data_IF_538593427134
#
_entry.id   IF_538593427134
#
_cell.length_a   1.000
_cell.length_b   1.000
_cell.length_c   1.000
_cell.angle_alpha   90.00
_cell.angle_beta   90.00
_cell.angle_gamma   90.00
#
_symmetry.space_group_name_H-M   'P 1'
#
loop_
_entity.id
_entity.type
_entity.pdbx_description
1 polymer ?
#
# COMPACT_ATOMS: atom_id res chain seq x y z
N UNK A 1 -21.99 3.40 -16.07
CA UNK A 1 -20.89 2.90 -17.16
C UNK A 1 -19.95 3.88 -16.54
N UNK A 2 -18.64 2.56 -16.95
CA UNK A 2 -17.19 3.08 -16.10
C UNK A 2 -16.85 3.77 -17.28
N UNK A 3 -15.76 4.90 -17.47
CA UNK A 3 -14.99 5.51 -18.15
C UNK A 3 -13.46 5.96 -16.89
N UNK A 4 -12.44 5.97 -18.51
CA UNK A 4 -11.73 6.44 -18.04
C UNK A 4 -11.43 7.56 -16.80
N UNK A 5 -10.50 7.41 -15.90
CA UNK A 5 -10.39 8.67 -14.43
C UNK A 5 -10.45 10.11 -15.61
N UNK A 6 -9.50 10.03 -16.25
CA UNK A 6 -9.22 11.17 -16.86
C UNK A 6 -10.67 11.86 -18.21
N UNK A 7 -11.45 11.28 -18.20
CA UNK A 7 -12.65 12.06 -18.60
C UNK A 7 -13.73 12.08 -17.56
N UNK A 8 -13.44 11.91 -16.31
CA UNK A 8 -14.14 12.62 -15.42
C UNK A 8 -13.52 12.33 -14.06
N UNK A 9 -12.40 13.80 -14.47
CA UNK A 9 -10.97 13.85 -12.97
C UNK A 9 -12.43 14.56 -11.93
N UNK A 10 -12.92 15.46 -11.86
CA UNK A 10 -13.56 15.79 -10.67
C UNK A 10 -14.23 14.69 -9.49
N UNK A 11 -14.56 13.85 -10.45
CA UNK A 11 -15.97 12.74 -9.84
C UNK A 11 -15.15 12.02 -8.92
N UNK A 12 -14.13 11.55 -10.07
CA UNK A 12 -12.61 10.76 -9.87
C UNK A 12 -12.21 11.25 -8.35
N UNK A 13 -11.44 12.30 -8.12
CA UNK A 13 -11.09 12.73 -7.05
C UNK A 13 -11.90 13.32 -5.97
N UNK A 14 -13.39 13.31 -6.19
CA UNK A 14 -14.45 13.40 -5.41
C UNK A 14 -14.45 12.01 -4.39
N UNK A 15 -14.84 11.12 -4.80
CA UNK A 15 -15.04 9.62 -4.83
C UNK A 15 -13.80 9.20 -4.21
N UNK A 16 -12.38 9.01 -4.28
CA UNK A 16 -11.01 8.95 -3.82
C UNK A 16 -10.85 9.34 -2.67
N UNK A 17 -11.49 11.20 -2.31
CA UNK A 17 -11.25 11.55 -1.33
C UNK A 17 -11.98 11.00 0.24
N UNK A 18 -13.08 10.96 -0.11
CA UNK A 18 -14.60 10.32 0.79
C UNK A 18 -14.32 8.74 1.11
N UNK A 19 -13.23 8.56 0.09
CA UNK A 19 -12.80 6.63 0.47
C UNK A 19 -11.56 6.41 1.55
N UNK A 20 -11.68 6.86 2.57
CA UNK A 20 -10.33 6.45 3.70
C UNK A 20 -9.44 6.19 2.92
N UNK A 21 -8.71 5.12 3.74
CA UNK A 21 -7.82 4.06 2.92
C UNK A 21 -7.39 3.89 1.61
N UNK A 22 -8.24 3.44 1.01
CA UNK A 22 -8.15 2.58 -0.18
C UNK A 22 -8.14 4.13 -1.26
N UNK A 23 -8.97 4.83 -1.33
CA UNK A 23 -9.31 6.27 -1.99
C UNK A 23 -7.66 6.60 -1.49
N UNK A 24 -7.11 7.01 -0.53
CA UNK A 24 -5.86 7.54 -0.54
C UNK A 24 -4.60 6.64 -1.53
N UNK A 25 -4.62 5.65 -0.50
CA UNK A 25 -4.20 4.67 -1.99
C UNK A 25 -3.80 4.98 -3.19
N UNK A 26 -5.38 4.88 -3.70
CA UNK A 26 -5.90 5.29 -5.54
C UNK A 26 -5.03 6.41 -5.63
N UNK A 27 -5.23 7.34 -5.34
CA UNK A 27 -4.92 8.45 -4.74
C UNK A 27 -3.08 8.93 -5.54
N UNK A 28 -2.62 8.45 -4.03
CA UNK A 28 -1.06 8.33 -4.22
C UNK A 28 -0.37 7.48 -5.53
N UNK A 29 -1.17 6.14 -6.11
CA UNK A 29 -0.88 6.00 -7.24
C UNK A 29 -1.45 6.95 -8.39
N UNK A 30 -1.99 7.50 -8.55
CA UNK A 30 -2.68 8.37 -9.04
C UNK A 30 -1.56 9.36 -9.59
N UNK A 31 -1.28 10.50 -8.77
CA UNK A 31 -0.64 11.23 -8.60
C UNK A 31 1.27 11.60 -8.89
N UNK A 32 1.93 9.67 -8.29
CA UNK A 32 2.73 9.37 -8.84
C UNK A 32 3.35 9.17 -10.65
N UNK A 33 2.23 9.14 -11.20
CA UNK A 33 2.13 9.49 -12.90
C UNK A 33 1.21 7.80 -12.93
N UNK A 34 0.94 7.62 -14.70
CA UNK A 34 0.51 6.45 -14.82
C UNK A 34 1.82 5.65 -15.63
N UNK A 35 1.72 4.55 -15.19
CA UNK A 35 2.74 3.61 -16.44
C UNK A 35 1.64 3.42 -16.77
N UNK A 36 1.43 3.44 -18.23
CA UNK A 36 0.13 2.74 -19.22
C UNK A 36 0.09 1.51 -18.53
N UNK A 37 1.30 0.76 -18.65
CA UNK A 37 1.48 -0.82 -18.50
C UNK A 37 1.10 -1.20 -17.20
N UNK A 38 1.23 -0.33 -16.08
CA UNK A 38 1.23 -1.06 -14.31
C UNK A 38 -0.45 -0.74 -14.23
N UNK A 39 -0.72 0.45 -13.84
CA UNK A 39 -2.06 1.16 -13.31
C UNK A 39 -2.94 1.99 -14.44
N UNK A 40 -4.26 1.52 -14.09
CA UNK A 40 -5.33 2.27 -15.02
C UNK A 40 -6.28 2.68 -14.00
N UNK A 41 -6.91 3.93 -14.07
CA UNK A 41 -8.01 4.53 -13.76
C UNK A 41 -9.28 4.43 -13.79
N UNK A 42 -10.28 4.33 -13.58
CA UNK A 42 -11.66 4.17 -13.76
C UNK A 42 -12.56 5.14 -13.03
N UNK A 43 -13.84 5.63 -13.10
CA UNK A 43 -14.58 6.17 -12.16
C UNK A 43 -15.93 5.87 -12.62
N UNK A 44 -16.45 5.44 -11.85
CA UNK A 44 -17.70 5.14 -12.44
C UNK A 44 -19.22 6.47 -11.65
N UNK A 45 -20.67 6.05 -11.45
CA UNK A 45 -21.30 7.23 -10.73
C UNK A 45 -21.15 7.12 -9.07
N UNK A 46 -20.52 5.92 -8.63
CA UNK A 46 -20.43 5.84 -6.98
C UNK A 46 -19.09 5.35 -6.88
N UNK A 47 -18.32 4.97 -7.64
CA UNK A 47 -16.91 4.45 -7.27
C UNK A 47 -15.75 4.60 -8.02
N UNK A 48 -14.97 4.87 -7.62
CA UNK A 48 -13.53 4.62 -8.52
C UNK A 48 -12.63 3.07 -8.39
N UNK A 49 -12.07 3.03 -9.31
CA UNK A 49 -11.13 2.08 -9.81
C UNK A 49 -9.57 2.76 -9.83
N UNK A 50 -9.15 1.02 -9.26
CA UNK A 50 -7.60 1.44 -9.80
C UNK A 50 -7.11 -0.44 -10.55
N UNK A 51 -6.97 -0.72 -11.15
CA UNK A 51 -6.09 -1.65 -11.99
C UNK A 51 -4.95 -1.63 -11.92
N UNK A 52 -4.32 -2.53 -10.78
CA UNK A 52 -2.57 -2.39 -11.11
C UNK A 52 -2.63 -4.13 -11.56
N UNK A 53 -2.02 -4.38 -12.66
CA UNK A 53 -1.66 -5.77 -13.24
C UNK A 53 -3.24 -6.43 -13.24
N UNK A 54 -3.51 -7.62 -12.41
CA UNK A 54 -4.51 -8.35 -12.73
C UNK A 54 -5.28 -7.85 -11.03
N UNK A 55 -4.70 -6.99 -10.38
CA UNK A 55 -5.66 -6.38 -9.19
C UNK A 55 -6.19 -5.20 -9.34
N UNK A 56 -7.61 -5.55 -8.62
CA UNK A 56 -8.70 -4.33 -8.57
C UNK A 56 -8.65 -3.73 -6.92
N UNK A 57 -8.15 -2.55 -7.33
CA UNK A 57 -8.60 -1.69 -5.99
C UNK A 57 -9.74 -1.12 -6.37
N UNK A 58 -10.87 -1.28 -5.28
CA UNK A 58 -12.10 -0.40 -5.61
C UNK A 58 -12.25 0.32 -4.11
N UNK A 59 -12.60 1.54 -4.48
CA UNK A 59 -13.20 2.61 -3.28
C UNK A 59 -15.02 3.42 -3.58
N UNK A 60 -15.63 3.52 -2.96
CA UNK A 60 -16.96 3.93 -3.40
C UNK A 60 -17.98 2.18 -3.37
N UNK A 61 -19.08 2.67 -3.83
CA UNK A 61 -20.37 1.69 -3.51
C UNK A 61 -20.52 1.62 -5.23
N UNK A 62 -20.09 0.21 -5.31
CA UNK A 62 -20.35 0.03 -6.94
C UNK A 62 -22.17 -0.54 -7.00
N UNK A 63 -22.74 0.08 -7.57
CA UNK A 63 -24.18 -0.42 -8.08
C UNK A 63 -24.05 -2.31 -8.79
N UNK A 64 -24.92 -3.14 -9.05
CA UNK A 64 -24.73 -4.23 -9.10
C UNK A 64 -24.48 -4.47 -10.62
N UNK A 65 -24.95 -3.80 -11.38
CA UNK A 65 -25.00 -4.05 -12.87
C UNK A 65 -23.38 -3.13 -13.10
N UNK A 66 -22.78 -2.14 -12.25
CA UNK A 66 -21.19 -1.15 -12.73
C UNK A 66 -20.09 -2.69 -12.22
N UNK A 67 -20.83 -3.20 -11.36
CA UNK A 67 -19.57 -4.31 -10.84
C UNK A 67 -19.21 -5.67 -11.65
N UNK A 68 -20.63 -6.31 -12.36
CA UNK A 68 -21.06 -6.93 -13.55
C UNK A 68 -20.13 -6.47 -15.01
N UNK A 69 -20.30 -5.03 -14.94
CA UNK A 69 -20.32 -4.60 -16.40
C UNK A 69 -18.14 -4.60 -16.08
N UNK A 70 -17.61 -4.01 -15.03
CA UNK A 70 -16.24 -4.52 -14.44
C UNK A 70 -15.95 -6.10 -15.06
N UNK A 71 -16.40 -6.76 -14.29
CA UNK A 71 -16.03 -8.37 -14.31
C UNK A 71 -15.88 -8.90 -15.84
N UNK A 72 -16.68 -8.72 -16.34
CA UNK A 72 -16.91 -8.79 -17.76
C UNK A 72 -15.97 -7.96 -18.92
N UNK A 73 -15.13 -7.00 -18.42
CA UNK A 73 -14.21 -6.18 -19.39
C UNK A 73 -12.83 -6.14 -18.96
N UNK A 74 -12.34 -6.34 -17.32
CA UNK A 74 -11.01 -6.66 -16.67
C UNK A 74 -10.82 -8.13 -16.61
N UNK A 75 -9.86 -8.81 -17.22
CA UNK A 75 -9.15 -9.77 -16.44
C UNK A 75 -8.33 -9.61 -15.51
N UNK A 76 -8.83 -9.89 -14.43
CA UNK A 76 -8.50 -9.71 -12.83
C UNK A 76 -9.18 -10.74 -12.19
N UNK A 77 -7.36 -11.13 -11.33
CA UNK A 77 -7.86 -12.51 -10.77
C UNK A 77 -7.81 -12.23 -9.37
N UNK A 78 -7.69 -10.58 -8.74
CA UNK A 78 -7.74 -10.43 -6.97
C UNK A 78 -8.54 -8.76 -7.00
N UNK A 79 -9.21 -8.72 -6.16
CA UNK A 79 -10.03 -7.44 -5.50
C UNK A 79 -10.15 -6.89 -4.66
N UNK A 80 -9.47 -5.78 -4.30
CA UNK A 80 -9.23 -5.35 -3.10
C UNK A 80 -10.39 -4.12 -2.52
N UNK A 81 -10.78 -4.42 -1.25
CA UNK A 81 -12.03 -3.54 -0.76
C UNK A 81 -12.25 -3.63 0.65
N UNK A 82 -13.31 -2.83 0.97
CA UNK A 82 -14.11 -2.86 2.17
C UNK A 82 -15.30 -3.59 2.09
N UNK A 83 -15.33 -5.09 3.41
CA UNK A 83 -16.17 -5.88 2.68
C UNK A 83 -18.11 -5.21 2.87
N UNK A 84 -18.46 -3.76 3.58
CA UNK A 84 -19.17 -3.23 3.21
C UNK A 84 -19.75 -2.84 2.15
N UNK A 85 -19.05 -2.33 1.01
CA UNK A 85 -19.20 -1.63 -0.01
C UNK A 85 -19.29 -3.04 -1.43
N UNK A 86 -18.68 -4.32 -1.24
CA UNK A 86 -19.36 -5.37 -2.03
C UNK A 86 -20.18 -6.38 -1.71
N UNK A 87 -21.23 -6.29 -2.15
CA UNK A 87 -21.96 -7.40 -1.74
C UNK A 87 -22.21 -8.80 -3.13
N UNK A 88 -22.21 -9.88 -3.23
CA UNK A 88 -22.42 -10.47 -4.42
C UNK A 88 -21.02 -10.95 -5.61
N UNK A 89 -19.66 -10.65 -5.24
CA UNK A 89 -18.75 -10.76 -6.14
C UNK A 89 -18.65 -12.33 -6.06
N UNK A 90 -18.95 -12.80 -7.50
CA UNK A 90 -18.59 -14.73 -8.00
C UNK A 90 -17.41 -14.83 -7.16
N UNK A 91 -16.30 -14.33 -6.64
CA UNK A 91 -15.29 -14.43 -6.01
C UNK A 91 -15.48 -14.97 -4.57
N UNK A 92 -14.42 -15.62 -4.01
CA UNK A 92 -13.95 -16.16 -2.32
C UNK A 92 -13.00 -15.40 -1.91
N UNK A 93 -13.26 -15.21 -0.72
CA UNK A 93 -12.32 -13.87 0.29
C UNK A 93 -11.35 -15.22 0.35
N UNK A 94 -9.75 -14.40 0.11
CA UNK A 94 -8.74 -14.87 0.01
C UNK A 94 -8.48 -14.53 1.37
N UNK A 95 -8.22 -13.24 2.03
CA UNK A 95 -7.82 -13.05 3.24
C UNK A 95 -8.78 -11.46 3.81
N UNK A 96 -8.59 -11.45 4.91
CA UNK A 96 -8.31 -10.20 5.43
C UNK A 96 -7.42 -9.31 5.68
N UNK A 97 -7.51 -8.51 5.82
CA UNK A 97 -5.92 -7.18 6.19
C UNK A 97 -6.45 -6.30 7.11
N UNK A 98 -5.86 -6.35 7.89
CA UNK A 98 -5.77 -4.78 9.34
C UNK A 98 -5.31 -4.15 8.87
N UNK A 99 -6.00 -2.56 8.58
CA UNK A 99 -5.51 -1.41 8.26
C UNK A 99 -5.14 -1.20 10.16
N UNK A 100 -3.70 -0.42 10.41
CA UNK A 100 -3.25 0.01 11.71
C UNK A 100 -2.45 0.92 11.61
N UNK A 101 -2.79 1.66 12.99
CA UNK A 101 -2.63 3.28 12.69
C UNK A 101 -1.46 3.24 13.98
N UNK A 102 -0.33 4.21 14.05
CA UNK A 102 0.40 4.04 14.60
C UNK A 102 -0.07 5.42 16.12
N UNK A 103 0.29 4.84 17.14
CA UNK A 103 -0.77 5.37 18.29
C UNK A 103 0.35 5.40 19.81
N UNK A 104 1.51 5.04 19.08
CA UNK A 104 2.47 5.67 20.45
C UNK A 104 3.52 6.62 20.68
N UNK A 105 4.12 6.09 21.40
CA UNK A 105 4.98 7.53 21.94
C UNK A 105 5.75 7.65 20.45
N UNK A 106 6.00 8.94 20.33
CA UNK A 106 7.16 9.57 19.44
C UNK A 106 8.40 8.78 19.62
N UNK A 107 8.97 8.04 18.98
CA UNK A 107 10.67 7.66 18.77
C UNK A 107 11.33 8.83 18.41
N UNK A 108 12.85 8.22 18.71
CA UNK A 108 14.17 9.25 18.31
C UNK A 108 14.11 8.34 16.44
N UNK A 109 14.59 9.72 16.04
CA UNK A 109 15.44 8.58 14.61
C UNK A 109 16.49 8.41 15.12
N UNK A 110 16.82 7.16 14.09
CA UNK A 110 18.43 6.18 14.73
C UNK A 110 19.18 6.44 13.45
N UNK A 111 20.16 6.41 14.00
CA UNK A 111 21.33 7.03 12.88
C UNK A 111 22.17 5.74 12.04
N UNK A 112 21.46 4.35 12.85
CA UNK A 112 21.68 3.15 11.85
C UNK A 112 20.57 3.15 10.99
N UNK A 113 20.05 3.81 10.31
CA UNK A 113 19.06 3.58 9.17
C UNK A 113 19.02 4.49 8.38
N UNK A 114 19.59 3.83 7.37
CA UNK A 114 19.72 4.90 5.68
C UNK A 114 18.76 5.28 5.17
N UNK A 115 18.47 6.25 4.69
CA UNK A 115 17.08 6.48 3.81
C UNK A 115 17.92 6.95 2.26
N UNK A 116 16.94 6.38 1.25
CA UNK A 116 17.26 7.09 -0.09
C UNK A 116 18.30 6.66 -0.82
N UNK A 117 19.57 5.84 -0.23
CA UNK A 117 20.14 6.32 -0.87
C UNK A 117 20.78 4.94 -2.16
N UNK A 118 20.10 3.64 -1.96
CA UNK A 118 20.51 2.62 -2.60
C UNK A 118 19.25 1.81 -3.40
N UNK A 119 18.42 2.67 -3.73
CA UNK A 119 16.67 2.18 -4.23
C UNK A 119 17.05 0.50 -5.25
N UNK A 120 17.78 0.60 -5.93
CA UNK A 120 18.34 -0.62 -6.59
C UNK A 120 18.09 -1.97 -5.86
N UNK A 121 19.28 -2.10 -4.88
CA UNK A 121 19.68 -3.08 -4.37
C UNK A 121 18.45 -3.19 -3.01
N UNK A 122 17.63 -2.17 -2.67
CA UNK A 122 16.50 -2.20 -1.44
C UNK A 122 15.87 -2.69 -2.48
N UNK A 123 15.43 -2.39 -3.79
CA UNK A 123 13.96 -3.28 -4.32
C UNK A 123 14.30 -4.57 -4.69
N UNK A 124 15.26 -4.96 -4.76
CA UNK A 124 16.26 -6.35 -5.03
C UNK A 124 15.81 -6.90 -3.53
N UNK A 125 16.20 -6.92 -2.41
CA UNK A 125 16.42 -7.57 -1.25
C UNK A 125 14.48 -7.42 -0.92
N UNK A 126 13.85 -6.67 -1.30
CA UNK A 126 12.50 -6.90 -1.29
C UNK A 126 11.50 -8.23 -2.10
N UNK A 127 12.22 -7.78 -3.20
CA UNK A 127 11.92 -9.12 -4.18
C UNK A 127 11.99 -10.35 -4.08
N UNK A 128 13.01 -10.34 -3.59
CA UNK A 128 13.85 -11.82 -3.07
C UNK A 128 13.02 -12.39 -1.44
N UNK A 129 12.43 -11.04 -0.70
CA UNK A 129 11.67 -11.88 0.63
C UNK A 129 10.36 -12.01 0.73
N UNK A 130 9.57 -10.81 -0.75
CA UNK A 130 8.30 -11.41 -1.00
C UNK A 130 8.01 -12.42 -2.15
N UNK A 131 7.60 -13.43 -1.83
CA UNK A 131 7.66 -14.57 -2.99
C UNK A 131 6.45 -13.61 -4.19
N UNK A 132 6.68 -13.65 -5.52
CA UNK A 132 5.79 -13.82 -6.43
C UNK A 132 5.64 -12.20 -6.71
N UNK A 133 7.02 -11.77 -6.36
CA UNK A 133 7.09 -9.97 -7.32
C UNK A 133 7.66 -9.82 -8.50
N UNK A 134 7.48 -9.36 -9.28
CA UNK A 134 8.31 -8.87 -10.71
C UNK A 134 8.88 -7.60 -10.05
N UNK A 135 10.06 -8.19 -10.49
CA UNK A 135 11.15 -6.70 -9.88
C UNK A 135 11.23 -5.26 -10.62
N UNK A 136 11.27 -5.30 -12.11
CA UNK A 136 10.98 -4.62 -12.73
C UNK A 136 9.83 -3.54 -12.53
N UNK A 137 8.70 -4.02 -12.21
CA UNK A 137 7.32 -3.61 -12.41
C UNK A 137 7.64 -2.60 -10.86
N UNK A 138 7.64 -3.57 -9.77
CA UNK A 138 8.27 -2.66 -8.54
C UNK A 138 9.20 -2.19 -8.39
N UNK A 139 10.32 -2.35 -8.93
CA UNK A 139 11.48 -0.83 -9.14
C UNK A 139 10.94 0.27 -9.56
N UNK A 140 10.00 -0.06 -11.12
CA UNK A 140 9.90 0.92 -11.83
C UNK A 140 8.67 2.00 -10.81
N UNK A 141 8.13 1.29 -10.49
CA UNK A 141 7.04 2.15 -9.46
C UNK A 141 7.81 2.78 -8.09
N UNK A 142 8.35 2.51 -7.64
CA UNK A 142 8.81 3.24 -5.91
C UNK A 142 9.76 3.80 -6.93
N UNK A 143 10.73 3.94 -7.82
CA UNK A 143 12.06 4.44 -8.49
C UNK A 143 11.21 6.15 -8.73
N UNK A 144 9.93 5.86 -9.41
CA UNK A 144 9.27 6.60 -9.82
C UNK A 144 8.70 7.97 -8.70
N UNK A 145 8.03 6.81 -7.42
CA UNK A 145 7.89 7.62 -6.50
C UNK A 145 8.49 7.66 -6.05
N UNK A 146 9.57 7.47 -5.13
CA UNK A 146 10.73 8.52 -4.70
C UNK A 146 11.36 9.72 -5.28
N UNK A 147 11.39 9.60 -6.73
CA UNK A 147 12.01 10.42 -7.41
C UNK A 147 10.89 11.43 -7.25
N UNK A 148 9.54 11.78 -6.91
CA UNK A 148 8.95 12.85 -6.36
C UNK A 148 8.77 13.15 -5.52
N UNK A 149 8.92 12.34 -4.85
CA UNK A 149 9.47 12.20 -3.21
C UNK A 149 7.87 12.62 -2.62
N UNK A 150 7.36 11.13 -3.35
CA UNK A 150 6.44 10.60 -2.93
C UNK A 150 6.31 9.61 -1.68
N UNK A 151 7.57 8.72 -1.98
CA UNK A 151 7.89 7.44 -0.87
C UNK A 151 9.46 7.80 -1.00
N UNK A 152 9.93 7.24 -0.03
CA UNK A 152 10.96 7.03 0.95
C UNK A 152 10.95 5.41 1.01
N UNK A 153 12.37 5.09 1.26
CA UNK A 153 13.40 3.88 1.54
C UNK A 153 14.18 3.51 3.01
N UNK A 154 13.92 2.91 3.60
CA UNK A 154 14.41 2.78 4.93
C UNK A 154 14.28 1.68 4.95
N UNK A 155 16.77 1.36 5.40
CA UNK A 155 17.29 0.47 5.61
C UNK A 155 18.16 0.07 6.92
N UNK A 156 18.52 -1.08 6.90
CA UNK A 156 19.86 -1.08 7.86
C UNK A 156 20.45 -1.99 7.44
N UNK A 157 21.70 -1.69 7.33
CA UNK A 157 22.90 -2.50 6.90
C UNK A 157 23.89 -3.34 7.95
N UNK A 158 23.98 -4.32 7.69
CA UNK A 158 25.27 -4.94 8.40
C UNK A 158 25.85 -6.02 7.98
N UNK A 159 27.47 -6.18 7.81
CA UNK A 159 28.38 -6.83 6.94
C UNK A 159 27.90 -6.81 4.94
N UNK A 160 27.89 -4.96 4.79
CA UNK A 160 27.78 -4.67 3.34
C UNK A 160 26.62 -5.51 2.65
N UNK A 161 25.42 -5.70 3.41
CA UNK A 161 23.91 -6.31 3.34
C UNK A 161 22.86 -5.27 3.87
N UNK A 162 21.74 -5.07 3.27
CA UNK A 162 21.02 -5.28 3.48
C UNK A 162 19.74 -6.01 4.59
N UNK A 163 19.78 -5.99 5.27
CA UNK A 163 19.16 -6.95 6.55
C UNK A 163 17.71 -6.63 7.07
N UNK A 164 17.38 -5.35 6.74
CA UNK A 164 15.88 -5.28 7.37
C UNK A 164 15.82 -4.03 7.23
N UNK A 165 14.67 -3.55 6.36
CA UNK A 165 14.00 -1.79 5.68
C UNK A 165 12.73 -2.13 5.72
N UNK A 166 11.90 -0.79 5.05
CA UNK A 166 10.52 -0.95 4.56
C UNK A 166 10.79 0.48 3.74
N UNK A 167 9.46 0.63 3.46
CA UNK A 167 8.91 1.98 2.12
C UNK A 167 7.98 2.42 3.35
N UNK A 168 8.21 4.13 2.92
CA UNK A 168 6.93 4.69 3.78
C UNK A 168 6.23 5.36 2.07
N UNK A 169 5.41 5.29 2.16
CA UNK A 169 4.39 6.53 0.86
C UNK A 169 3.70 7.22 1.38
N UNK A 170 3.52 8.59 0.90
CA UNK A 170 2.92 9.89 1.53
C UNK A 170 1.46 9.42 0.88
N UNK A 171 0.39 9.53 1.27
CA UNK A 171 -1.14 8.83 1.02
C UNK A 171 -1.74 10.49 1.04
N UNK A 172 -1.45 11.06 1.68
CA UNK A 172 -2.33 12.40 2.04
C UNK A 172 -1.30 13.25 2.42
N UNK A 173 -1.89 14.76 2.76
CA UNK A 173 -0.95 15.26 3.53
C UNK A 173 -0.57 15.34 4.76
N UNK A 174 -1.64 14.38 5.64
CA UNK A 174 -1.60 14.02 6.79
C UNK A 174 -1.16 12.38 7.23
N UNK A 175 -1.06 11.64 6.08
CA UNK A 175 -0.96 10.30 6.22
C UNK A 175 -0.06 9.71 5.35
N UNK A 176 1.02 8.79 6.04
CA UNK A 176 2.38 8.25 5.90
C UNK A 176 1.60 6.64 5.83
N UNK A 177 2.10 5.73 5.06
CA UNK A 177 1.82 4.72 4.57
C UNK A 177 2.73 3.85 4.54
N UNK A 178 3.19 2.84 5.55
CA UNK A 178 4.50 2.09 5.57
C UNK A 178 4.11 0.27 4.67
N UNK A 179 4.97 0.10 4.10
CA UNK A 179 4.82 -1.20 3.10
C UNK A 179 6.01 -1.40 2.91
N UNK A 180 6.17 -2.95 2.44
CA UNK A 180 7.49 -3.87 2.19
C UNK A 180 8.25 -4.18 3.93
N UNK A 181 7.59 -3.96 5.19
CA UNK A 181 8.28 -4.17 5.93
C UNK A 181 9.09 -5.66 5.78
N UNK A 182 10.58 -5.86 5.87
CA UNK A 182 11.14 -6.75 5.94
C UNK A 182 12.20 -6.72 6.46
N UNK A 183 12.58 -8.53 6.82
CA UNK A 183 13.81 -8.56 7.87
C UNK A 183 14.45 -10.09 7.17
N UNK A 184 15.80 -10.28 7.03
CA UNK A 184 16.06 -11.40 6.78
C UNK A 184 16.38 -12.66 7.72
N UNK A 185 15.94 -13.31 7.30
CA UNK A 185 15.28 -14.58 8.10
C UNK A 185 16.39 -14.83 9.56
N UNK A 186 17.59 -14.88 9.06
CA UNK A 186 19.13 -14.83 10.26
C UNK A 186 19.21 -13.83 10.69
N UNK A 187 18.65 -12.47 10.56
CA UNK A 187 18.85 -11.21 11.14
C UNK A 187 17.15 -10.86 12.51
N UNK A 188 16.22 -11.87 12.25
CA UNK A 188 15.14 -12.06 12.87
C UNK A 188 15.57 -11.67 14.36
N UNK A 189 14.02 -11.88 15.18
CA UNK A 189 14.15 -11.20 16.42
C UNK A 189 14.94 -10.46 16.96
N UNK A 190 15.54 -9.65 16.55
CA UNK A 190 16.55 -8.68 16.74
C UNK A 190 16.31 -7.42 17.09
N UNK A 191 14.85 -7.07 16.71
CA UNK A 191 14.58 -5.69 17.07
C UNK A 191 14.51 -4.71 15.73
N UNK A 192 15.52 -5.33 14.52
CA UNK A 192 15.70 -4.52 13.28
C UNK A 192 14.33 -4.18 12.42
N UNK A 193 13.43 -5.19 12.21
CA UNK A 193 11.99 -3.84 11.93
C UNK A 193 11.44 -2.71 13.07
N UNK A 194 11.12 -3.20 14.07
CA UNK A 194 11.05 -2.13 15.12
C UNK A 194 11.95 -0.74 14.93
N UNK A 195 13.26 -0.90 14.66
CA UNK A 195 13.94 0.37 14.72
C UNK A 195 13.64 1.21 13.15
N UNK A 196 13.93 0.03 12.31
CA UNK A 196 12.99 1.28 11.06
C UNK A 196 12.06 1.35 11.03
N UNK A 197 10.75 0.82 11.71
CA UNK A 197 9.79 1.50 11.70
C UNK A 197 9.38 2.68 12.69
N UNK A 198 9.89 2.48 13.78
CA UNK A 198 10.37 3.94 14.72
C UNK A 198 11.34 4.63 14.23
N UNK A 199 11.98 4.33 13.34
CA UNK A 199 12.67 6.05 12.28
C UNK A 199 11.56 6.80 11.62
N UNK A 200 10.58 5.54 10.83
CA UNK A 200 9.46 6.47 9.78
C UNK A 200 8.54 6.86 10.68
N UNK A 201 8.23 6.53 11.87
CA UNK A 201 7.40 7.03 12.93
C UNK A 201 8.08 8.47 12.96
N UNK A 202 9.19 8.60 13.29
CA UNK A 202 10.21 9.66 14.14
C UNK A 202 9.90 11.00 13.16
N UNK A 203 9.93 10.78 11.94
CA UNK A 203 9.91 11.13 10.17
C UNK A 203 8.91 12.23 10.23
N UNK A 204 7.27 11.26 10.80
CA UNK A 204 6.36 10.99 10.44
C UNK A 204 5.58 11.88 11.55
N UNK A 205 6.21 12.74 12.86
CA UNK A 205 5.62 12.47 13.74
C UNK A 205 4.28 13.59 13.69
N UNK A 206 4.61 14.54 12.74
CA UNK A 206 2.98 15.17 12.45
C UNK A 206 2.13 14.91 11.38
N UNK A 207 2.03 13.29 11.37
CA UNK A 207 1.20 12.74 9.94
C UNK A 207 0.47 11.46 11.01
N UNK A 208 -0.27 10.73 10.20
CA UNK A 208 -1.17 9.73 10.86
C UNK A 208 0.30 8.62 10.02
N UNK A 209 0.59 7.48 10.97
CA UNK A 209 1.67 6.80 10.32
C UNK A 209 1.00 5.54 10.50
N UNK A 210 0.43 4.61 8.94
CA UNK A 210 -0.32 3.55 8.89
C UNK A 210 0.38 2.44 8.36
N UNK A 211 -0.46 1.29 8.03
CA UNK A 211 0.15 0.27 7.40
C UNK A 211 -0.58 -1.21 8.05
N UNK A 212 -0.69 -1.56 7.03
CA UNK A 212 -2.04 -3.17 6.88
C UNK A 212 -1.19 -4.51 6.93
N UNK A 213 -1.52 -5.27 8.32
CA UNK A 213 -0.85 -6.78 8.20
C UNK A 213 -2.12 -7.52 7.86
N UNK A 214 -1.38 -8.80 8.24
CA UNK A 214 -2.51 -10.44 8.41
C UNK A 214 -2.42 -10.19 9.93
N UNK A 215 -3.68 -11.01 10.10
CA UNK A 215 -4.09 -11.44 11.25
C UNK A 215 -2.62 -12.19 12.26
N UNK A 216 -1.48 -12.88 11.70
CA UNK A 216 -0.83 -13.56 12.32
C UNK A 216 0.35 -12.56 12.74
N UNK A 217 0.38 -11.17 12.10
CA UNK A 217 1.07 -9.92 12.32
C UNK A 217 0.73 -8.89 13.66
N UNK A 218 -0.63 -9.23 13.49
CA UNK A 218 -1.67 -7.94 13.91
C UNK A 218 -0.78 -8.15 15.89
N UNK A 219 -0.69 -8.78 16.40
CA UNK A 219 0.26 -8.86 18.05
C UNK A 219 1.77 -8.30 17.47
N UNK A 220 1.92 -8.39 16.77
CA UNK A 220 3.48 -7.94 16.37
C UNK A 220 3.31 -6.34 16.33
N UNK A 221 2.45 -5.86 15.58
CA UNK A 221 2.19 -4.34 15.46
C UNK A 221 1.48 -3.78 16.55
N UNK A 222 0.26 -4.45 17.42
CA UNK A 222 -0.21 -3.80 18.57
C UNK A 222 1.21 -3.70 19.69
N UNK A 223 2.22 -4.50 19.98
CA UNK A 223 3.54 -4.02 20.54
C UNK A 223 3.94 -3.14 20.15
N UNK A 224 4.27 -2.52 18.87
CA UNK A 224 4.98 -1.57 18.30
C UNK A 224 4.09 0.01 18.65
N UNK A 225 2.96 -0.58 19.18
CA UNK A 225 2.11 1.05 19.49
C UNK A 225 1.03 1.35 18.63
N UNK A 226 1.04 0.08 17.47
CA UNK A 226 -0.29 0.49 16.46
C UNK A 226 -1.17 0.03 16.47
N UNK A 227 -2.77 0.59 16.72
CA UNK A 227 -3.81 0.33 17.00
C UNK A 227 -4.61 -0.02 15.72
N UNK A 228 -5.54 -1.23 15.25
CA UNK A 228 -6.31 -1.68 14.28
C UNK A 228 -7.40 -0.29 14.09
N UNK A 229 -7.62 0.18 13.04
CA UNK A 229 -8.56 1.61 13.04
C UNK A 229 -9.45 0.86 11.36
N UNK A 230 -9.35 -0.46 10.82
CA UNK A 230 -10.44 -0.87 9.57
C UNK A 230 -9.75 -1.83 9.23
N UNK A 231 -10.60 -2.87 8.35
CA UNK A 231 -10.27 -3.79 7.52
C UNK A 231 -10.30 -3.87 6.03
N UNK A 232 -9.66 -4.71 5.03
CA UNK A 232 -9.75 -4.83 4.11
C UNK A 232 -9.62 -6.25 3.58
N UNK A 233 -10.61 -6.24 2.75
CA UNK A 233 -11.00 -7.73 2.13
C UNK A 233 -10.57 -7.77 0.58
N UNK A 234 -9.81 -9.06 0.81
CA UNK A 234 -9.29 -9.75 -0.63
C UNK A 234 -10.05 -10.89 -1.24
N UNK A 235 -10.55 -10.31 -2.17
CA UNK A 235 -10.86 -11.58 -2.76
C UNK A 235 -10.15 -12.15 -4.10
N UNK A 236 -10.74 -13.16 -4.38
CA UNK A 236 -9.83 -14.32 -5.22
C UNK A 236 -10.89 -15.47 -6.45
N UNK A 237 -10.28 -15.22 -7.39
CA UNK A 237 -11.04 -16.33 -8.34
C UNK A 237 -10.96 -17.78 -7.56
#
# INVERSE_FOLDING_TARGET
>A
MIVHATENIHKFEQIIKDSGFLGQKIYADYISGQIKETNSFYVSENCAFMLSGVNLTLCGKPAADELEELLTFCNFCGVSSIESQIKNLPMSVDKKLHIMEYAGETTAEREDVVSNEDTYSFIKFCCTNFHNLNFDIVYSNFARKINKGISDIYYIVKDNKIVSGAISTVYSEDTVYITFVSTLNEYRKQGLAEKVIGHIVAKNKDKKVILKCEDGLKPYYEKLGFNPIGEITVYRE
#
